data_IF_962401290498
#
_entry.id   IF_962401290498
#
_cell.length_a   1.000
_cell.length_b   1.000
_cell.length_c   1.000
_cell.angle_alpha   90.00
_cell.angle_beta   90.00
_cell.angle_gamma   90.00
#
_symmetry.space_group_name_H-M   'P 1'
#
loop_
_entity.id
_entity.type
_entity.pdbx_description
1 polymer ?
#
# COMPACT_ATOMS: atom_id res chain seq x y z
N UNK A 1 4.14 21.23 -3.42
CA UNK A 1 5.21 19.99 -3.87
C UNK A 1 6.33 19.77 -2.70
N UNK A 2 6.31 18.50 -2.10
CA UNK A 2 7.03 18.60 -1.08
C UNK A 2 8.71 18.62 -1.50
N UNK A 3 9.60 18.97 -0.99
CA UNK A 3 11.31 18.73 -1.82
C UNK A 3 11.24 17.52 -0.84
N UNK A 4 12.74 16.77 -1.31
CA UNK A 4 13.62 15.68 -0.67
C UNK A 4 13.48 15.56 0.69
N UNK A 5 14.08 16.65 1.04
CA UNK A 5 13.99 17.04 2.42
C UNK A 5 13.00 16.22 3.24
N UNK A 6 11.76 17.23 3.35
CA UNK A 6 10.59 17.15 3.56
C UNK A 6 10.48 15.60 3.52
N UNK A 7 10.07 15.12 2.58
CA UNK A 7 9.71 13.79 2.17
C UNK A 7 10.55 12.53 2.89
N UNK A 8 11.87 12.47 3.26
CA UNK A 8 12.50 11.65 3.92
C UNK A 8 12.25 12.49 5.44
N UNK A 9 11.58 13.65 6.05
CA UNK A 9 11.25 14.01 7.13
C UNK A 9 10.10 13.43 7.91
N UNK A 10 9.24 13.18 6.41
CA UNK A 10 7.91 12.90 6.73
C UNK A 10 8.13 11.30 6.99
N UNK A 11 8.97 10.67 6.20
CA UNK A 11 8.98 9.01 6.32
C UNK A 11 9.61 9.08 8.26
N UNK A 12 10.81 9.27 8.16
CA UNK A 12 11.52 9.55 9.93
C UNK A 12 10.29 9.72 10.98
N UNK A 13 9.72 10.99 10.43
CA UNK A 13 8.16 10.70 11.43
C UNK A 13 7.48 9.86 11.72
N UNK A 14 7.20 9.35 10.47
CA UNK A 14 6.84 7.71 10.56
C UNK A 14 7.78 6.46 11.31
N UNK A 15 8.78 6.41 11.05
CA UNK A 15 9.52 5.90 11.45
C UNK A 15 9.26 6.00 13.13
N UNK A 16 9.57 7.49 13.98
CA UNK A 16 10.14 7.19 15.19
C UNK A 16 8.16 6.89 15.63
N UNK A 17 7.27 7.15 14.86
CA UNK A 17 5.88 6.94 15.82
C UNK A 17 5.42 5.53 15.38
N UNK A 18 5.84 5.07 14.56
CA UNK A 18 4.88 3.66 13.79
C UNK A 18 4.63 2.53 15.29
N UNK A 19 5.35 2.57 16.16
CA UNK A 19 5.40 1.51 17.41
C UNK A 19 4.51 1.95 18.27
N UNK A 20 4.17 3.10 18.61
CA UNK A 20 3.15 4.01 19.11
C UNK A 20 1.51 3.42 19.10
N UNK A 21 0.83 3.91 20.38
CA UNK A 21 -0.93 3.51 19.98
C UNK A 21 -1.26 4.76 18.76
N UNK A 22 -0.77 5.63 18.49
CA UNK A 22 -1.22 6.71 17.76
C UNK A 22 -1.21 6.10 16.10
N UNK A 23 -0.10 5.21 16.16
CA UNK A 23 0.20 4.70 14.63
C UNK A 23 -1.26 4.12 14.30
N UNK A 24 -2.28 3.85 14.82
CA UNK A 24 -3.47 3.35 14.12
C UNK A 24 -4.60 4.11 13.71
N UNK A 25 -4.30 5.35 14.38
CA UNK A 25 -5.21 6.61 14.33
C UNK A 25 -4.54 7.26 12.63
N UNK A 26 -3.50 6.98 12.37
CA UNK A 26 -2.73 7.22 11.08
C UNK A 26 -3.45 6.20 10.00
N UNK A 27 -3.04 5.04 10.58
CA UNK A 27 -3.45 4.12 9.44
C UNK A 27 -4.94 3.95 8.66
N UNK A 28 -5.50 4.42 9.81
CA UNK A 28 -7.06 4.68 10.05
C UNK A 28 -7.79 5.54 9.39
N UNK A 29 -7.00 6.96 8.87
CA UNK A 29 -7.11 7.65 8.44
C UNK A 29 -8.05 8.26 7.33
N UNK A 30 -7.94 7.06 6.22
CA UNK A 30 -9.02 6.84 5.35
C UNK A 30 -8.86 5.59 4.60
N UNK A 31 -9.70 5.58 3.38
CA UNK A 31 -9.93 4.07 2.84
C UNK A 31 -9.25 3.39 1.73
N UNK A 32 -7.95 4.33 1.76
CA UNK A 32 -6.59 3.47 0.96
C UNK A 32 -5.94 4.81 0.06
N UNK A 33 -5.41 4.62 -0.71
CA UNK A 33 -4.76 5.37 -1.92
C UNK A 33 -4.61 5.39 -3.47
N UNK A 34 -4.51 5.85 -3.83
CA UNK A 34 -4.50 5.99 -5.67
C UNK A 34 -3.20 5.28 -5.88
N UNK A 35 -3.05 4.47 -7.37
CA UNK A 35 -2.12 4.68 -8.06
C UNK A 35 -2.81 4.74 -9.22
N UNK A 36 -2.57 5.68 -10.26
CA UNK A 36 -2.99 5.84 -11.45
C UNK A 36 -2.46 5.18 -13.01
N UNK A 37 -2.55 5.14 -13.82
CA UNK A 37 -2.27 5.11 -15.08
C UNK A 37 -0.86 5.70 -15.34
N UNK A 38 -1.08 7.13 -15.08
CA UNK A 38 -0.26 8.38 -15.34
C UNK A 38 1.20 7.74 -14.42
N UNK A 39 0.81 7.56 -13.15
CA UNK A 39 2.04 6.99 -12.05
C UNK A 39 2.59 5.88 -12.87
N UNK A 40 1.93 4.72 -12.92
CA UNK A 40 2.77 3.65 -13.93
C UNK A 40 3.12 3.84 -15.33
N UNK A 41 3.13 5.13 -16.27
CA UNK A 41 3.21 5.22 -17.44
C UNK A 41 4.78 5.52 -17.04
N UNK A 42 5.04 7.15 -16.33
CA UNK A 42 6.26 7.04 -16.35
C UNK A 42 7.28 6.62 -15.38
N UNK A 43 6.43 5.57 -14.38
CA UNK A 43 7.75 4.79 -13.66
C UNK A 43 7.93 3.29 -15.05
N UNK A 44 7.01 3.22 -15.98
CA UNK A 44 7.62 1.86 -17.55
C UNK A 44 8.43 2.79 -18.39
N UNK A 45 8.93 4.39 -18.50
CA UNK A 45 9.86 4.83 -19.21
C UNK A 45 11.16 4.57 -18.64
N UNK A 46 11.38 4.23 -17.04
CA UNK A 46 12.73 3.75 -16.64
C UNK A 46 13.24 2.99 -16.98
N UNK A 47 14.83 2.83 -17.17
CA UNK A 47 15.50 1.71 -17.84
C UNK A 47 16.60 1.26 -16.56
N UNK A 48 16.63 0.27 -16.58
CA UNK A 48 16.10 -0.97 -16.85
C UNK A 48 14.83 -0.96 -16.03
N UNK A 49 13.55 -1.77 -16.74
CA UNK A 49 12.48 -2.01 -16.02
C UNK A 49 12.46 -2.77 -14.33
N UNK A 50 11.99 -1.57 -13.88
CA UNK A 50 11.81 -2.09 -11.93
C UNK A 50 11.18 -2.95 -12.30
N UNK A 51 11.70 -3.41 -10.88
CA UNK A 51 11.30 -4.72 -10.27
C UNK A 51 10.32 -4.56 -9.32
N UNK A 52 9.98 -3.60 -8.49
CA UNK A 52 9.27 -2.69 -7.65
C UNK A 52 8.96 -1.52 -7.25
N UNK A 53 8.01 -1.20 -7.20
CA UNK A 53 7.62 0.06 -6.51
C UNK A 53 7.61 -0.19 -5.12
N UNK A 54 8.30 0.47 -4.13
CA UNK A 54 8.95 1.45 -3.12
C UNK A 54 7.60 2.04 -2.29
N UNK A 55 6.51 1.84 -1.42
CA UNK A 55 5.38 2.39 -1.01
C UNK A 55 5.95 2.76 0.63
N UNK A 56 6.48 4.08 0.55
CA UNK A 56 6.93 4.31 2.22
C UNK A 56 5.86 4.92 3.17
N UNK A 57 5.41 4.44 3.92
CA UNK A 57 4.56 4.77 5.10
C UNK A 57 5.24 6.19 5.69
N UNK A 58 4.12 7.56 5.48
CA UNK A 58 5.19 8.99 6.57
C UNK A 58 3.82 9.90 7.02
N UNK A 59 4.12 10.65 7.83
CA UNK A 59 3.33 11.64 8.61
C UNK A 59 4.04 12.80 8.24
N UNK A 60 3.45 13.73 7.46
CA UNK A 60 3.90 15.15 7.35
C UNK A 60 4.13 15.77 8.67
N UNK A 61 4.31 17.08 8.13
CA UNK A 61 4.06 18.03 8.83
C UNK A 61 2.84 18.48 9.75
N UNK A 62 1.88 18.50 9.09
CA UNK A 62 0.50 18.47 9.64
C UNK A 62 -0.37 17.71 10.48
N UNK A 63 0.29 16.60 10.76
CA UNK A 63 0.09 15.34 11.19
C UNK A 63 -0.98 14.59 10.24
N UNK A 64 -0.97 14.50 9.05
CA UNK A 64 -1.83 13.63 7.96
C UNK A 64 -0.93 12.15 8.08
N UNK A 65 -1.81 11.37 7.41
CA UNK A 65 -0.74 10.04 6.67
C UNK A 65 -0.63 10.15 5.66
N UNK A 66 0.83 10.19 5.32
CA UNK A 66 1.28 10.31 3.43
C UNK A 66 1.13 8.79 2.96
N UNK A 67 2.06 8.75 1.98
CA UNK A 67 2.40 7.19 1.39
C UNK A 67 3.31 7.93 0.06
N UNK A 68 4.40 7.64 -0.07
CA UNK A 68 5.56 7.89 -0.93
C UNK A 68 6.16 6.70 -1.48
N UNK A 69 5.23 6.96 -3.17
CA UNK A 69 5.34 5.93 -4.28
C UNK A 69 6.83 6.45 -4.81
N UNK A 70 7.70 5.23 -5.12
CA UNK A 70 9.03 5.66 -5.87
C UNK A 70 9.52 4.31 -6.94
N UNK A 71 9.73 3.89 -7.91
CA UNK A 71 10.27 2.63 -7.96
C UNK A 71 11.89 2.26 -7.59
N UNK A 72 12.24 1.00 -7.57
CA UNK A 72 13.21 0.52 -7.21
C UNK A 72 14.67 1.14 -7.93
N UNK A 73 14.71 1.37 -9.31
CA UNK A 73 15.99 1.93 -9.54
C UNK A 73 16.24 3.28 -9.31
N UNK A 74 15.41 4.35 -9.30
CA UNK A 74 15.18 5.16 -8.96
C UNK A 74 15.85 5.80 -7.36
N UNK A 75 14.73 4.98 -6.58
CA UNK A 75 15.18 4.90 -4.95
C UNK A 75 16.81 4.70 -4.97
N UNK A 76 16.91 3.44 -5.45
CA UNK A 76 18.85 3.06 -5.48
C UNK A 76 19.34 4.02 -5.45
N UNK A 77 19.55 4.91 -6.96
CA UNK A 77 20.19 5.78 -7.49
C UNK A 77 20.39 7.19 -6.79
N UNK A 78 18.95 7.55 -6.64
CA UNK A 78 19.02 8.72 -5.79
C UNK A 78 18.38 9.79 -6.75
N UNK A 79 18.18 9.78 -7.24
CA UNK A 79 17.48 10.55 -8.56
C UNK A 79 15.99 10.94 -8.60
N UNK A 80 15.45 11.26 -7.30
CA UNK A 80 13.98 11.76 -7.14
C UNK A 80 13.69 12.94 -8.04
N UNK A 81 12.60 12.97 -8.63
CA UNK A 81 11.44 13.89 -9.33
C UNK A 81 10.45 14.28 -8.76
N UNK A 82 9.92 14.42 -8.38
CA UNK A 82 8.84 14.85 -7.55
C UNK A 82 7.37 14.90 -8.39
N UNK A 83 6.69 14.02 -8.66
CA UNK A 83 5.54 13.94 -9.35
C UNK A 83 5.94 13.39 -10.68
N UNK A 84 7.24 13.33 -11.09
CA UNK A 84 7.71 11.91 -12.06
C UNK A 84 7.82 10.99 -11.72
N UNK A 85 8.94 10.46 -10.93
CA UNK A 85 9.39 9.47 -10.69
C UNK A 85 9.14 8.99 -9.15
N UNK A 86 9.06 10.03 -8.55
CA UNK A 86 8.15 9.74 -6.69
C UNK A 86 7.40 10.48 -6.55
N UNK A 87 6.02 9.71 -6.10
CA UNK A 87 4.59 10.75 -6.26
C UNK A 87 4.36 10.70 -4.62
N UNK A 88 3.63 11.55 -4.17
CA UNK A 88 3.24 11.87 -2.78
C UNK A 88 1.45 11.45 -3.13
N UNK A 89 1.11 10.59 -2.49
CA UNK A 89 -0.06 10.15 -2.00
C UNK A 89 -0.66 10.38 -0.76
N UNK A 90 -2.10 11.12 -0.84
CA UNK A 90 -3.12 10.73 0.28
C UNK A 90 -3.86 10.11 0.39
N UNK A 91 -4.51 9.82 1.69
CA UNK A 91 -5.85 8.73 1.67
C UNK A 91 -7.15 9.70 1.28
N UNK A 92 -7.51 9.06 0.54
CA UNK A 92 -8.63 8.89 -0.14
C UNK A 92 -9.69 8.73 0.54
N UNK A 93 -11.15 9.41 0.92
CA UNK A 93 -12.19 9.23 2.11
C UNK A 93 -13.45 8.43 1.31
N UNK A 94 -13.21 8.73 -0.41
CA UNK A 94 -14.46 8.02 -1.06
C UNK A 94 -13.91 8.02 -2.52
N UNK A 95 -14.12 6.81 -3.29
CA UNK A 95 -13.47 6.46 -4.21
C UNK A 95 -14.87 6.79 -6.04
N UNK A 96 -16.24 7.19 -5.44
CA UNK A 96 -17.36 7.47 -6.39
C UNK A 96 -17.01 7.91 -7.56
N UNK A 97 -16.24 8.42 -7.77
CA UNK A 97 -16.22 9.57 -9.25
C UNK A 97 -14.72 8.98 -10.06
N UNK A 98 -14.07 7.97 -9.71
CA UNK A 98 -12.90 7.80 -10.76
C UNK A 98 -13.82 7.47 -12.30
N UNK A 99 -13.01 8.06 -12.85
CA UNK A 99 -13.51 7.98 -14.61
C UNK A 99 -12.58 6.64 -14.91
N UNK A 100 -13.39 6.38 -16.27
CA UNK A 100 -12.93 4.82 -16.76
C UNK A 100 -13.28 3.89 -16.20
N UNK A 101 -14.85 3.48 -16.71
CA UNK A 101 -15.36 2.20 -16.61
C UNK A 101 -14.89 0.86 -18.00
N UNK A 102 -13.72 0.25 -17.33
CA UNK A 102 -13.57 -0.76 -18.57
C UNK A 102 -14.37 -2.33 -17.73
N UNK A 103 -14.96 -2.91 -19.23
CA UNK A 103 -15.83 -3.75 -18.88
C UNK A 103 -15.33 -5.13 -18.95
N UNK A 104 -13.58 -4.84 -18.94
CA UNK A 104 -12.83 -6.34 -18.46
C UNK A 104 -13.39 -7.21 -17.61
N UNK A 105 -13.83 -8.90 -17.81
CA UNK A 105 -13.97 -9.32 -16.53
C UNK A 105 -12.88 -9.70 -16.79
N UNK A 106 -11.90 -9.48 -15.03
CA UNK A 106 -10.72 -10.12 -14.04
C UNK A 106 -10.64 -11.09 -13.66
N UNK A 107 -9.75 -12.16 -14.48
CA UNK A 107 -9.27 -12.83 -12.89
C UNK A 107 -8.43 -12.69 -12.50
N UNK A 108 -9.09 -13.01 -11.09
CA UNK A 108 -8.16 -12.26 -9.87
C UNK A 108 -7.57 -13.13 -9.62
N UNK A 109 -6.27 -12.59 -8.80
CA UNK A 109 -5.40 -13.73 -8.52
C UNK A 109 -5.54 -14.06 -6.72
N UNK A 110 -6.42 -12.76 -6.14
CA UNK A 110 -7.55 -12.98 -4.89
C UNK A 110 -8.58 -13.13 -5.06
N UNK A 111 -9.77 -14.38 -4.66
CA UNK A 111 -10.69 -14.18 -4.63
C UNK A 111 -11.29 -13.13 -3.84
N UNK A 112 -12.54 -12.53 -4.30
CA UNK A 112 -13.33 -11.08 -3.97
C UNK A 112 -13.80 -11.56 -2.22
N UNK A 113 -13.95 -12.84 -2.28
CA UNK A 113 -14.47 -13.27 -0.77
C UNK A 113 -13.07 -13.35 0.36
N UNK A 114 -12.09 -13.48 0.05
CA UNK A 114 -10.68 -14.01 0.66
C UNK A 114 -10.52 -12.68 0.99
N UNK A 115 -10.00 -11.24 -0.16
CA UNK A 115 -10.22 -9.64 -0.39
C UNK A 115 -10.64 -9.27 0.65
N UNK A 116 -11.82 -9.65 0.83
CA UNK A 116 -13.08 -9.24 1.63
C UNK A 116 -13.09 -9.56 3.13
N UNK A 117 -12.78 -10.39 3.19
CA UNK A 117 -12.39 -10.97 4.74
C UNK A 117 -10.91 -10.09 5.40
N UNK A 118 -9.70 -10.35 4.45
CA UNK A 118 -8.79 -9.79 4.85
C UNK A 118 -8.76 -8.30 4.94
N UNK A 119 -9.29 -7.72 4.20
CA UNK A 119 -10.17 -6.16 4.63
C UNK A 119 -11.12 -5.83 5.99
N UNK A 120 -12.07 -6.62 6.13
CA UNK A 120 -12.66 -6.96 7.20
C UNK A 120 -11.85 -6.90 8.40
N UNK A 121 -10.81 -8.27 8.21
CA UNK A 121 -10.17 -7.87 9.39
C UNK A 121 -9.38 -7.01 9.73
N UNK A 122 -8.39 -5.94 9.27
CA UNK A 122 -8.29 -4.92 9.27
C UNK A 122 -9.33 -3.95 9.56
N UNK A 123 -10.36 -3.34 9.28
CA UNK A 123 -11.72 -3.14 9.95
C UNK A 123 -12.03 -2.91 11.15
N UNK A 124 -11.88 -4.80 11.55
CA UNK A 124 -12.75 -5.04 12.66
C UNK A 124 -11.57 -5.11 13.81
N UNK A 125 -10.16 -5.56 13.41
CA UNK A 125 -8.91 -6.42 14.24
C UNK A 125 -8.01 -5.31 14.26
N UNK A 126 -7.52 -4.38 13.52
CA UNK A 126 -6.51 -3.37 13.98
C UNK A 126 -5.55 -3.44 14.72
N UNK A 127 -7.24 -2.75 15.83
CA UNK A 127 -6.54 -2.42 17.04
C UNK A 127 -6.15 -3.60 17.99
N UNK A 128 -6.45 -4.56 17.72
CA UNK A 128 -6.27 -6.13 18.49
C UNK A 128 -5.11 -6.30 17.97
N UNK A 129 -4.58 -5.75 16.80
CA UNK A 129 -3.47 -6.53 15.89
C UNK A 129 -1.95 -5.53 16.56
N UNK A 130 -2.51 -4.42 16.49
CA UNK A 130 -1.84 -3.22 17.05
C UNK A 130 -0.74 -3.47 18.68
N UNK A 131 -2.07 -3.97 19.35
CA UNK A 131 -1.87 -4.61 20.83
C UNK A 131 -1.34 -5.58 20.90
N UNK A 132 -1.58 -6.62 20.02
CA UNK A 132 -0.58 -7.42 19.82
C UNK A 132 0.87 -7.54 19.11
N UNK A 133 0.75 -6.39 18.67
CA UNK A 133 2.69 -6.34 17.73
C UNK A 133 3.22 -5.71 18.98
N UNK A 134 2.42 -4.20 20.04
CA UNK A 134 2.81 -3.88 21.38
C UNK A 134 3.37 -5.06 22.09
N UNK A 135 2.66 -6.14 22.57
CA UNK A 135 2.95 -7.26 23.46
C UNK A 135 4.63 -8.08 22.82
N UNK A 136 4.20 -8.17 21.29
CA UNK A 136 5.80 -8.52 21.00
C UNK A 136 6.70 -8.56 20.96
N UNK A 137 6.80 -7.09 21.29
CA UNK A 137 7.92 -5.93 21.43
C UNK A 137 8.01 -6.31 22.82
N UNK A 138 7.30 -6.08 23.96
CA UNK A 138 7.64 -6.59 25.24
C UNK A 138 8.64 -8.01 25.13
N UNK A 139 8.35 -8.53 24.70
CA UNK A 139 8.89 -10.19 25.01
C UNK A 139 10.08 -9.98 23.59
N UNK A 140 11.46 -10.22 25.16
CA UNK A 140 12.84 -10.10 24.18
C UNK A 140 13.40 -11.11 22.82
N UNK A 141 12.26 -12.02 22.78
CA UNK A 141 12.78 -13.45 21.92
C UNK A 141 11.51 -13.15 20.58
N UNK A 142 10.75 -12.04 20.25
CA UNK A 142 9.48 -11.72 19.26
C UNK A 142 10.10 -10.12 19.05
N UNK A 143 10.83 -9.35 19.25
CA UNK A 143 10.90 -7.38 19.75
C UNK A 143 10.81 -7.34 17.81
N UNK A 144 11.87 -8.33 17.39
CA UNK A 144 11.43 -7.99 15.91
C UNK A 144 9.92 -7.91 15.08
N UNK A 145 9.59 -9.20 15.51
CA UNK A 145 7.86 -9.41 14.84
C UNK A 145 7.44 -8.21 15.63
N UNK A 146 7.07 -7.97 16.55
CA UNK A 146 6.38 -6.78 16.69
C UNK A 146 6.49 -5.67 16.16
N UNK A 147 7.85 -5.19 15.16
CA UNK A 147 7.85 -4.16 14.26
C UNK A 147 6.78 -3.80 13.68
N UNK A 148 6.71 -2.82 13.75
CA UNK A 148 5.46 -2.26 13.04
C UNK A 148 6.44 -1.86 10.98
N UNK A 149 5.51 -2.01 10.24
CA UNK A 149 6.22 -1.79 9.06
C UNK A 149 6.51 -0.42 8.26
N UNK A 150 7.25 -0.56 7.36
CA UNK A 150 7.99 1.11 7.53
C UNK A 150 7.80 1.19 5.80
N UNK A 151 7.93 -0.12 4.93
CA UNK A 151 7.80 0.16 3.71
C UNK A 151 7.32 -0.72 3.07
N UNK A 152 6.00 -0.69 1.91
CA UNK A 152 5.71 -2.32 1.50
C UNK A 152 6.38 -2.26 -0.20
N UNK A 153 6.35 -3.01 -0.99
CA UNK A 153 6.97 -3.56 -2.33
C UNK A 153 5.33 -3.78 -3.20
N UNK A 154 5.49 -3.62 -3.79
CA UNK A 154 4.70 -3.85 -5.02
C UNK A 154 5.44 -4.32 -6.11
N UNK A 155 5.30 -5.58 -6.89
CA UNK A 155 5.62 -6.16 -8.12
C UNK A 155 5.33 -5.20 -9.24
N UNK A 156 6.45 -4.51 -9.91
CA UNK A 156 5.97 -3.93 -10.82
C UNK A 156 5.25 -4.86 -12.18
N UNK A 157 5.60 -5.94 -12.45
CA UNK A 157 5.19 -7.10 -13.21
C UNK A 157 3.65 -7.15 -13.02
N UNK A 158 3.05 -7.10 -11.27
CA UNK A 158 1.75 -6.94 -11.38
C UNK A 158 1.05 -5.70 -11.74
N UNK A 159 1.21 -4.75 -11.63
CA UNK A 159 1.04 -3.39 -12.06
C UNK A 159 1.18 -3.39 -13.45
N UNK A 160 2.14 -4.03 -14.10
CA UNK A 160 1.95 -4.54 -15.95
C UNK A 160 0.88 -5.05 -16.40
N UNK A 161 0.60 -5.99 -15.50
CA UNK A 161 -0.97 -7.27 -16.38
C UNK A 161 -1.76 -5.99 -16.07
N UNK A 162 -2.09 -5.30 -14.75
CA UNK A 162 -3.18 -4.44 -14.58
C UNK A 162 -3.59 -3.06 -15.08
N UNK A 163 -2.28 -2.30 -15.91
CA UNK A 163 -2.59 -1.43 -16.34
C UNK A 163 -2.68 -1.76 -18.05
N UNK A 164 -1.60 -2.67 -18.37
CA UNK A 164 -1.17 -2.97 -19.50
C UNK A 164 -2.56 -4.09 -20.35
N UNK A 165 -2.44 -5.25 -19.50
CA UNK A 165 -3.35 -6.38 -19.85
C UNK A 165 -4.89 -5.86 -19.10
N UNK A 166 -5.09 -5.22 -18.17
CA UNK A 166 -6.59 -4.95 -18.09
C UNK A 166 -7.20 -3.74 -18.05
N UNK A 167 -6.41 -2.75 -18.65
CA UNK A 167 -6.58 -1.84 -18.84
C UNK A 167 -6.94 -0.95 -17.92
N UNK A 168 -6.67 -1.04 -16.63
CA UNK A 168 -6.76 0.11 -15.41
C UNK A 168 -6.91 1.42 -15.50
N UNK A 169 -7.54 2.20 -15.43
CA UNK A 169 -7.11 3.77 -15.17
C UNK A 169 -6.84 3.91 -13.59
N UNK A 170 -7.09 3.59 -13.19
CA UNK A 170 -7.01 3.98 -11.33
C UNK A 170 -6.78 2.19 -10.40
N UNK A 171 -6.07 2.38 -9.86
CA UNK A 171 -6.49 1.27 -8.79
C UNK A 171 -6.06 1.85 -7.61
N UNK A 172 -7.03 1.37 -6.33
CA UNK A 172 -7.27 1.25 -5.02
C UNK A 172 -6.27 0.49 -4.43
N UNK A 173 -5.65 1.61 -4.01
CA UNK A 173 -4.30 0.42 -2.44
C UNK A 173 -5.19 0.76 -1.18
N UNK A 174 -5.60 -0.50 -0.78
CA UNK A 174 -6.33 -0.51 1.00
C UNK A 174 -5.05 -1.36 1.89
N UNK A 175 -4.95 -0.66 2.83
CA UNK A 175 -4.52 -1.70 3.73
C UNK A 175 -5.37 -2.73 4.17
N UNK A 176 -4.63 -3.92 4.43
CA UNK A 176 -5.51 -5.34 4.78
C UNK A 176 -4.67 -6.01 5.85
N UNK A 177 -5.21 -7.19 6.55
CA UNK A 177 -4.55 -8.11 7.92
C UNK A 177 -4.91 -8.71 6.43
N UNK A 178 -3.40 -9.85 6.65
CA UNK A 178 -3.24 -11.32 6.28
C UNK A 178 -3.33 -12.24 7.34
N UNK A 179 -4.07 -13.35 7.38
CA UNK A 179 -3.68 -14.53 8.36
C UNK A 179 -2.62 -15.05 8.39
N UNK A 180 -1.69 -15.22 9.05
CA UNK A 180 -0.40 -16.46 8.75
C UNK A 180 -0.45 -17.45 9.88
N UNK A 181 0.25 -18.70 9.70
CA UNK A 181 0.19 -19.54 10.27
C UNK A 181 1.38 -20.52 10.19
N UNK A 182 2.68 -20.34 10.75
CA UNK A 182 3.78 -21.22 10.89
C UNK A 182 3.74 -22.02 11.84
N UNK A 183 4.66 -23.11 11.97
CA UNK A 183 4.62 -23.97 13.23
C UNK A 183 4.87 -23.59 14.16
N UNK A 184 5.46 -21.86 14.15
CA UNK A 184 6.11 -21.70 15.18
C UNK A 184 5.26 -20.15 16.20
N UNK A 185 4.85 -19.67 14.90
CA UNK A 185 3.41 -18.57 15.00
C UNK A 185 2.71 -18.59 14.53
N UNK A 186 1.39 -17.91 14.91
CA UNK A 186 0.17 -17.38 13.95
C UNK A 186 0.00 -16.06 14.35
N UNK A 187 -0.46 -15.26 13.53
CA UNK A 187 -0.95 -13.99 13.69
C UNK A 187 -0.75 -13.35 12.43
N UNK A 188 -1.05 -11.88 12.31
CA UNK A 188 -1.75 -11.41 10.70
C UNK A 188 -0.21 -10.29 10.53
N UNK A 189 -0.07 -10.30 9.42
CA UNK A 189 0.32 -9.38 8.44
C UNK A 189 -0.19 -7.94 8.15
N UNK A 190 0.39 -6.91 7.83
CA UNK A 190 -0.42 -5.99 6.94
C UNK A 190 -0.32 -6.05 5.91
N UNK A 191 -0.80 -5.88 4.81
CA UNK A 191 -0.44 -5.77 3.84
C UNK A 191 -1.79 -4.97 3.07
N UNK A 192 -1.27 -4.53 1.59
CA UNK A 192 -1.75 -3.51 0.77
C UNK A 192 -2.60 -4.83 -0.21
N UNK A 193 -3.35 -4.36 -0.10
CA UNK A 193 -4.14 -4.97 -1.63
C UNK A 193 -4.54 -3.85 -2.39
N UNK A 194 -4.84 -4.44 -3.79
CA UNK A 194 -4.68 -3.33 -5.45
C UNK A 194 -6.80 -3.73 -5.53
N UNK A 195 -6.99 -3.04 -5.37
CA UNK A 195 -8.47 -2.97 -5.84
C UNK A 195 -8.99 -2.31 -6.93
N UNK A 196 -9.47 -2.66 -7.62
CA UNK A 196 -9.97 -1.94 -9.01
C UNK A 196 -12.27 -2.25 -8.52
N UNK A 197 -13.11 -1.06 -8.28
CA UNK A 197 -14.11 -0.69 -8.65
C UNK A 197 -14.62 -0.72 -9.83
N UNK A 198 -15.44 -1.41 -10.25
CA UNK A 198 -16.32 -0.93 -11.66
C UNK A 198 -17.70 -0.87 -11.01
N UNK A 199 -18.17 0.21 -11.33
CA UNK A 199 -19.59 0.80 -11.72
C UNK A 199 -20.63 0.46 -12.52
N UNK A 200 -21.35 -0.74 -12.82
CA UNK A 200 -22.76 -0.71 -13.51
C UNK A 200 -23.28 -0.28 -13.47
N UNK A 201 -23.82 0.79 -13.85
CA UNK A 201 -24.11 1.74 -14.22
C UNK A 201 -25.63 1.49 -15.14
N UNK A 202 -26.08 0.15 -15.03
CA UNK A 202 -27.21 -0.04 -15.81
C UNK A 202 -28.85 0.84 -15.61
N UNK A 203 -28.88 1.63 -16.37
CA UNK A 203 -30.59 2.88 -15.67
C UNK A 203 -31.52 1.47 -15.40
N UNK A 204 -31.23 0.39 -16.28
CA UNK A 204 -33.10 -0.43 -16.26
C UNK A 204 -32.92 -1.47 -15.26
N UNK A 205 -31.47 -1.56 -14.34
CA UNK A 205 -31.35 -2.39 -13.44
C UNK A 205 -31.58 -2.00 -11.66
N UNK A 206 -31.91 -0.60 -11.58
CA UNK A 206 -32.92 -0.26 -11.21
C UNK A 206 -31.79 0.11 -9.27
N UNK A 207 -30.53 -0.68 -9.79
CA UNK A 207 -29.60 -1.12 -8.64
C UNK A 207 -28.55 -1.04 -9.65
N UNK A 208 -27.40 -0.13 -8.72
CA UNK A 208 -25.76 -0.38 -9.02
C UNK A 208 -25.21 -1.37 -8.63
N UNK A 209 -25.12 -2.09 -9.59
CA UNK A 209 -24.03 -3.45 -9.07
C UNK A 209 -22.97 -2.78 -9.46
N UNK A 210 -21.89 -2.81 -7.50
CA UNK A 210 -20.79 -2.67 -7.65
C UNK A 210 -20.08 -4.13 -7.89
N UNK A 211 -19.00 -3.94 -8.89
CA UNK A 211 -18.09 -4.95 -8.94
C UNK A 211 -16.83 -4.76 -8.80
N UNK A 212 -16.18 -5.67 -7.54
CA UNK A 212 -15.05 -5.32 -7.14
C UNK A 212 -13.83 -6.11 -7.74
N UNK A 213 -12.52 -5.64 -8.06
CA UNK A 213 -11.45 -7.00 -8.93
C UNK A 213 -10.19 -6.82 -7.90
N UNK A 214 -9.79 -7.58 -6.97
CA UNK A 214 -8.27 -7.35 -6.39
C UNK A 214 -7.39 -8.42 -6.77
N UNK A 215 -5.95 -7.87 -6.21
CA UNK A 215 -4.79 -8.14 -6.17
C UNK A 215 -4.03 -8.15 -4.86
N UNK A 216 -3.67 -9.54 -4.82
CA UNK A 216 -2.89 -9.68 -3.67
C UNK A 216 -1.07 -9.62 -4.03
N UNK A 217 -0.80 -8.70 -3.95
CA UNK A 217 1.08 -8.09 -4.79
C UNK A 217 1.73 -7.82 -3.79
N UNK A 218 1.43 -7.02 -2.88
CA UNK A 218 2.20 -6.21 -1.63
C UNK A 218 2.95 -7.25 -0.68
N UNK A 219 4.42 -6.68 -0.52
CA UNK A 219 5.37 -7.42 0.41
C UNK A 219 5.86 -6.01 1.42
N UNK A 220 4.61 -6.46 2.50
CA UNK A 220 5.66 -5.64 4.13
C UNK A 220 7.08 -5.61 4.49
N UNK A 221 7.74 -4.64 4.33
CA UNK A 221 8.92 -4.80 5.07
C UNK A 221 9.24 -3.80 6.63
N UNK A 222 9.39 -4.89 7.50
CA UNK A 222 9.33 -4.08 9.04
C UNK A 222 10.89 -3.81 8.80
N UNK A 223 11.48 -3.48 9.67
CA UNK A 223 13.14 -2.91 9.69
C UNK A 223 14.11 -3.83 9.72
N UNK A 224 13.46 -5.47 9.82
CA UNK A 224 14.73 -6.22 10.04
C UNK A 224 14.60 -7.29 9.11
N UNK A 225 13.45 -6.81 8.15
CA UNK A 225 13.71 -7.64 6.92
C UNK A 225 14.62 -6.59 5.77
N UNK A 226 14.92 -5.65 6.23
CA UNK A 226 15.52 -4.43 5.52
C UNK A 226 16.90 -5.10 5.05
N UNK A 227 16.82 -5.32 3.70
CA UNK A 227 18.64 -5.16 3.32
C UNK A 227 19.01 -3.51 3.18
N UNK A 228 20.43 -3.88 3.65
CA UNK A 228 21.47 -2.51 3.29
C UNK A 228 21.07 -1.91 1.91
N UNK A 229 20.66 -0.73 1.72
CA UNK A 229 20.99 -0.36 0.43
C UNK A 229 19.42 -0.28 -0.25
N UNK A 230 18.67 -1.18 0.13
CA UNK A 230 17.49 -1.24 -0.73
C UNK A 230 16.42 -0.40 -0.53
N UNK A 231 16.74 0.71 0.08
CA UNK A 231 15.46 1.77 0.67
C UNK A 231 16.06 2.75 1.00
N UNK A 232 16.47 4.07 0.04
CA UNK A 232 17.48 4.75 -0.09
C UNK A 232 16.63 6.33 0.56
N UNK A 233 15.01 6.11 0.20
CA UNK A 233 14.57 7.20 1.60
C UNK A 233 14.36 6.90 3.10
N UNK A 234 14.69 5.71 3.45
CA UNK A 234 15.03 5.29 5.19
C UNK A 234 16.05 6.06 5.48
N UNK A 235 17.11 6.59 4.83
CA UNK A 235 18.30 7.22 5.22
C UNK A 235 18.49 8.81 5.46
#
# INVERSE_FOLDING_TARGET
>A
MSDLTTIKENIQNWNLNRNGKNAIKFLNSGNGFLISENDFKNWSEIKPTPNNINCYLAINKNNDFVIYLVDDITDSSGNYTVGVNLFEKRFEEYFDNLPGLSNSLLKSTLPPSEADSRITNWVLCSNAWICHKQSLRQEKESVEQGEMVQVFTIPFLDLKDLFINKKFENLKATFALKYYETKEVQGYDMEVILAKTDFNNDPEAGVSLVKESFADTSHPHPPYSLTPNKFNLLR
#
